data_IF_600115119126
#
_entry.id   IF_600115119126
#
_cell.length_a   1.000
_cell.length_b   1.000
_cell.length_c   1.000
_cell.angle_alpha   90.00
_cell.angle_beta   90.00
_cell.angle_gamma   90.00
#
_symmetry.space_group_name_H-M   'P 1'
#
loop_
_entity.id
_entity.type
_entity.pdbx_description
1 polymer ?
#
# COMPACT_ATOMS: atom_id res chain seq x y z
N UNK A 1 15.60 -2.98 12.06
CA UNK A 1 14.16 -3.13 12.37
C UNK A 1 13.17 -4.08 11.75
N UNK A 2 12.16 -4.90 12.47
CA UNK A 2 11.28 -5.17 11.43
C UNK A 2 9.78 -4.61 11.67
N UNK A 3 9.67 -3.75 10.82
CA UNK A 3 7.96 -3.42 10.88
C UNK A 3 7.04 -4.52 10.66
N UNK A 4 5.90 -4.29 11.77
CA UNK A 4 4.66 -5.35 11.45
C UNK A 4 3.85 -4.87 10.59
N UNK A 5 3.57 -5.62 9.87
CA UNK A 5 2.56 -5.57 8.38
C UNK A 5 0.89 -5.50 9.05
N UNK A 6 0.24 -4.37 9.21
CA UNK A 6 -1.26 -4.56 9.14
C UNK A 6 -1.86 -4.29 8.23
N UNK A 7 -3.14 -5.04 7.48
CA UNK A 7 -3.85 -4.57 6.84
C UNK A 7 -5.42 -4.32 6.93
N UNK A 8 -5.63 -3.29 5.84
CA UNK A 8 -7.25 -3.28 6.29
C UNK A 8 -8.15 -4.46 5.60
N UNK A 9 -8.63 -4.73 5.99
CA UNK A 9 -9.61 -5.70 5.45
C UNK A 9 -10.14 -6.04 4.00
N UNK A 10 -10.38 -5.03 3.50
CA UNK A 10 -10.75 -4.68 2.15
C UNK A 10 -9.12 -4.39 0.95
N UNK A 11 -8.37 -4.87 1.99
CA UNK A 11 -6.95 -4.89 1.34
C UNK A 11 -6.41 -5.81 1.14
N UNK A 12 -6.83 -7.22 2.23
CA UNK A 12 -6.07 -8.25 2.34
C UNK A 12 -6.89 -9.01 0.93
N UNK A 13 -8.07 -9.00 1.14
CA UNK A 13 -9.55 -9.48 0.02
C UNK A 13 -8.46 -8.89 -1.40
N UNK A 14 -7.98 -7.70 -1.44
CA UNK A 14 -7.31 -7.29 -2.62
C UNK A 14 -6.04 -8.34 -2.93
N UNK A 15 -5.34 -8.26 -2.46
CA UNK A 15 -4.10 -9.01 -2.42
C UNK A 15 -4.37 -10.49 -2.60
N UNK A 16 -5.63 -11.11 -2.46
CA UNK A 16 -6.08 -12.60 -2.45
C UNK A 16 -6.54 -12.94 -3.56
N UNK A 17 -7.57 -12.04 -4.30
CA UNK A 17 -8.06 -11.85 -5.52
C UNK A 17 -6.93 -11.26 -6.61
N UNK A 18 -5.15 -11.55 -6.28
CA UNK A 18 -4.58 -10.94 -7.44
C UNK A 18 -4.12 -12.55 -8.04
N UNK A 19 -3.79 -12.60 -9.00
CA UNK A 19 -3.37 -13.87 -9.75
C UNK A 19 -1.96 -14.19 -9.55
N UNK A 20 -1.74 -15.71 -9.57
CA UNK A 20 -0.33 -16.27 -8.49
C UNK A 20 0.96 -15.33 -9.03
N UNK A 21 1.22 -14.96 -10.26
CA UNK A 21 2.33 -14.03 -10.46
C UNK A 21 2.30 -12.74 -10.32
N UNK A 22 1.35 -12.19 -10.05
CA UNK A 22 1.00 -10.93 -9.46
C UNK A 22 1.39 -10.89 -8.10
N UNK A 23 0.65 -11.49 -7.24
CA UNK A 23 0.41 -11.59 -5.57
C UNK A 23 1.91 -12.68 -4.99
N UNK A 24 2.45 -13.30 -6.05
CA UNK A 24 4.38 -13.16 -5.76
C UNK A 24 5.04 -11.93 -5.76
N UNK A 25 4.64 -10.86 -6.58
CA UNK A 25 5.44 -10.06 -7.00
C UNK A 25 5.23 -8.77 -5.56
N UNK A 26 4.16 -9.05 -5.37
CA UNK A 26 3.23 -8.09 -4.43
C UNK A 26 3.94 -8.32 -2.78
N UNK A 27 3.97 -9.10 -2.33
CA UNK A 27 4.08 -10.11 -1.60
C UNK A 27 5.86 -9.79 -1.21
N UNK A 28 6.74 -9.70 -2.50
CA UNK A 28 7.87 -9.48 -2.52
C UNK A 28 7.84 -7.96 -1.81
N UNK A 29 6.98 -7.00 -2.23
CA UNK A 29 7.26 -5.35 -1.77
C UNK A 29 6.96 -5.48 -0.45
N UNK A 30 5.93 -6.04 -0.29
CA UNK A 30 5.60 -6.21 1.62
C UNK A 30 6.29 -6.61 2.43
N UNK A 31 7.27 -7.45 1.95
CA UNK A 31 8.24 -8.41 2.73
C UNK A 31 9.45 -7.13 2.88
N UNK A 32 9.71 -6.44 1.82
CA UNK A 32 10.82 -5.21 1.64
C UNK A 32 10.10 -4.12 2.53
N UNK A 33 8.35 -4.16 2.74
CA UNK A 33 8.02 -2.42 3.29
C UNK A 33 8.02 -2.79 4.71
N UNK A 34 8.23 -4.62 5.06
CA UNK A 34 8.57 -4.48 6.54
C UNK A 34 10.16 -4.56 7.50
N UNK A 35 11.33 -4.20 6.25
CA UNK A 35 12.32 -3.61 7.09
C UNK A 35 12.62 -2.26 6.79
N UNK A 36 12.18 -1.59 4.95
CA UNK A 36 12.40 -0.80 4.76
C UNK A 36 11.04 0.26 3.99
N UNK A 37 10.19 0.52 5.13
CA UNK A 37 8.97 1.33 4.67
C UNK A 37 9.17 2.67 3.52
N UNK A 38 10.48 3.04 4.10
CA UNK A 38 10.54 4.70 3.29
C UNK A 38 10.82 4.44 1.91
N UNK A 39 10.90 3.43 1.71
CA UNK A 39 11.08 3.47 -0.31
C UNK A 39 10.09 3.49 -0.87
N UNK A 40 9.20 3.68 -0.08
CA UNK A 40 7.67 3.73 -0.43
C UNK A 40 7.31 5.51 -0.98
N UNK A 41 6.96 5.68 -2.33
CA UNK A 41 6.78 7.51 -2.56
C UNK A 41 5.64 8.13 -1.60
N UNK A 42 5.83 8.84 -1.04
CA UNK A 42 5.05 10.23 -0.31
C UNK A 42 4.42 10.46 -1.44
N UNK A 43 2.86 10.01 -1.15
CA UNK A 43 1.47 10.74 -1.73
C UNK A 43 1.83 12.02 -1.63
N UNK A 44 1.06 13.46 -2.01
CA UNK A 44 1.31 14.45 -2.32
C UNK A 44 -0.42 14.27 -1.89
N UNK A 45 -0.65 15.20 -1.18
CA UNK A 45 -1.81 15.50 -0.59
C UNK A 45 -3.08 15.77 -1.93
N UNK A 46 -3.77 15.04 -2.40
CA UNK A 46 -4.82 15.33 -3.69
C UNK A 46 -6.00 15.70 -2.93
N UNK A 47 -6.27 17.28 -3.12
CA UNK A 47 -7.43 17.88 -2.89
C UNK A 47 -7.97 17.96 -1.82
N UNK A 48 -7.43 18.01 -0.48
CA UNK A 48 -7.10 18.44 0.52
C UNK A 48 -7.76 16.92 1.23
N UNK A 49 -7.44 15.90 0.48
CA UNK A 49 -7.81 14.27 1.21
C UNK A 49 -6.73 14.29 2.27
N UNK A 50 -7.10 13.33 3.61
CA UNK A 50 -5.81 12.95 4.31
C UNK A 50 -4.83 11.50 3.71
N UNK A 51 -4.50 11.18 2.72
CA UNK A 51 -3.14 11.16 1.79
C UNK A 51 -2.03 11.36 1.94
N UNK A 52 -2.00 12.77 3.03
CA UNK A 52 -0.57 13.47 2.83
C UNK A 52 0.46 12.38 3.71
N UNK A 53 -0.24 11.52 4.48
CA UNK A 53 0.81 10.49 5.45
C UNK A 53 0.81 8.85 5.03
N UNK A 54 0.51 9.23 3.41
CA UNK A 54 0.47 8.03 3.07
C UNK A 54 1.46 7.92 1.67
N UNK A 55 2.18 6.68 1.96
CA UNK A 55 2.95 6.41 0.76
C UNK A 55 2.63 5.05 -0.15
N UNK A 56 2.95 5.54 -1.42
CA UNK A 56 2.70 4.75 -2.39
C UNK A 56 4.16 3.26 -2.96
N UNK A 57 4.04 2.14 -2.79
CA UNK A 57 4.80 1.44 -3.14
C UNK A 57 4.63 0.73 -4.75
N UNK A 58 5.51 0.38 -5.84
CA UNK A 58 5.32 0.17 -7.02
C UNK A 58 5.58 -1.57 -6.65
N UNK A 59 4.57 -2.19 -7.80
CA UNK A 59 4.90 -3.51 -7.67
C UNK A 59 4.09 -3.86 -8.94
N UNK A 60 5.25 -5.09 -9.58
CA UNK A 60 4.79 -5.63 -11.01
C UNK A 60 4.84 -4.79 -12.03
N UNK A 61 5.79 -4.43 -12.31
CA UNK A 61 6.29 -3.16 -13.41
C UNK A 61 5.84 -2.28 -13.16
N UNK A 62 5.25 -1.93 -11.93
CA UNK A 62 4.11 -0.50 -11.40
C UNK A 62 2.60 -0.71 -12.43
N UNK A 63 2.84 -2.28 -12.81
CA UNK A 63 0.94 -1.90 -13.11
C UNK A 63 0.36 -2.42 -11.97
N UNK A 64 0.98 -2.74 -10.68
CA UNK A 64 0.19 -2.73 -9.22
C UNK A 64 0.73 -1.76 -8.30
N UNK A 65 -0.26 -0.93 -7.19
CA UNK A 65 0.65 0.31 -6.52
C UNK A 65 0.01 -0.35 -4.83
N UNK A 66 0.47 -0.11 -4.15
CA UNK A 66 0.45 -0.36 -2.86
C UNK A 66 0.36 0.71 -2.11
N UNK A 67 -0.67 1.25 -1.39
CA UNK A 67 -0.90 2.19 -0.46
C UNK A 67 -1.17 1.86 0.81
N UNK A 68 -0.07 2.97 1.43
CA UNK A 68 -0.13 2.18 3.05
C UNK A 68 0.73 3.66 3.51
N UNK A 69 0.57 3.48 4.99
CA UNK A 69 0.73 4.50 6.13
C UNK A 69 1.94 3.83 7.35
N UNK A 70 2.81 4.84 7.77
CA UNK A 70 3.11 4.49 8.50
C UNK A 70 2.34 4.94 9.93
N UNK A 71 2.43 3.92 11.14
CA UNK A 71 1.28 3.61 12.30
C UNK A 71 2.82 4.99 12.90
N UNK A 72 1.71 6.25 13.46
CA UNK A 72 2.98 6.93 14.67
C UNK A 72 2.84 6.31 15.87
N UNK A 73 4.20 6.72 16.48
CA UNK A 73 4.57 5.64 17.49
C UNK A 73 4.38 4.19 17.64
N UNK A 74 4.62 3.84 16.62
CA UNK A 74 4.77 2.11 16.38
C UNK A 74 5.50 1.89 15.37
N UNK A 75 6.26 0.56 15.41
CA UNK A 75 7.07 -0.12 13.98
C UNK A 75 6.09 -0.59 13.37
N UNK A 76 4.70 -0.27 12.97
CA UNK A 76 3.55 -0.53 12.37
C UNK A 76 3.54 -0.05 10.92
N UNK A 77 3.37 -1.01 9.60
CA UNK A 77 3.27 -0.41 8.64
C UNK A 77 1.59 -0.98 7.95
N UNK A 78 0.41 0.37 7.70
CA UNK A 78 -0.58 -0.10 7.56
C UNK A 78 -1.07 -0.03 6.13
N UNK A 79 -1.34 -1.44 5.65
CA UNK A 79 -1.64 -1.15 4.10
C UNK A 79 -3.09 -0.87 4.10
N UNK A 80 -3.11 0.38 3.41
CA UNK A 80 -4.27 0.69 3.16
C UNK A 80 -5.62 0.10 1.93
N UNK A 81 -4.89 0.11 0.95
CA UNK A 81 -5.27 -0.19 -0.34
C UNK A 81 -4.22 -1.02 -1.13
N UNK A 82 -4.36 -2.12 -1.80
CA UNK A 82 -3.85 -2.78 -3.27
C UNK A 82 -4.30 -2.48 -4.34
N UNK A 83 -3.70 -2.22 -5.86
CA UNK A 83 -4.67 -2.61 -6.74
C UNK A 83 -3.69 -1.97 -7.91
N UNK A 84 -4.84 -2.08 -9.35
CA UNK A 84 -3.53 -2.04 -10.49
C UNK A 84 -3.79 -0.48 -10.87
N UNK A 85 -3.04 -0.14 -11.27
CA UNK A 85 -2.76 1.34 -11.61
C UNK A 85 -3.78 2.04 -12.70
N UNK A 86 -4.68 1.36 -13.23
CA UNK A 86 -6.14 1.73 -13.93
C UNK A 86 -6.71 2.74 -13.00
N UNK A 87 -7.23 3.94 -13.65
CA UNK A 87 -8.28 5.36 -13.32
C UNK A 87 -7.87 5.45 -11.87
N UNK A 88 -6.54 5.36 -10.82
CA UNK A 88 -6.29 5.88 -10.11
C UNK A 88 -7.63 5.74 -8.77
N UNK A 89 -8.17 4.10 -9.06
CA UNK A 89 -9.04 3.15 -8.57
C UNK A 89 -8.31 3.29 -6.94
N UNK A 90 -7.20 2.68 -6.99
CA UNK A 90 -6.44 2.54 -5.41
C UNK A 90 -6.27 3.65 -4.77
N UNK A 91 -6.55 4.79 -5.64
CA UNK A 91 -6.24 5.88 -4.25
C UNK A 91 -7.60 6.47 -3.92
N UNK A 92 -8.46 6.30 -4.70
CA UNK A 92 -9.90 6.74 -4.32
C UNK A 92 -10.53 5.36 -3.26
N UNK A 93 -10.28 3.98 -3.23
CA UNK A 93 -10.41 3.20 -1.96
C UNK A 93 -9.66 3.29 -0.75
N UNK A 94 -8.22 4.03 -0.94
CA UNK A 94 -7.59 4.61 0.05
C UNK A 94 -8.13 5.85 0.82
N UNK A 95 -8.48 6.86 0.11
CA UNK A 95 -8.97 7.46 1.33
C UNK A 95 -10.70 7.33 1.76
N UNK A 96 -11.52 6.33 0.58
CA UNK A 96 -12.89 5.76 1.19
C UNK A 96 -12.46 5.20 2.43
N UNK A 97 -11.01 4.67 2.87
CA UNK A 97 -10.84 3.70 3.98
C UNK A 97 -9.93 4.59 5.35
N UNK A 98 -9.83 5.37 5.18
CA UNK A 98 -9.48 6.83 5.91
C UNK A 98 -10.15 7.64 6.44
#
# INVERSE_FOLDING_TARGET
MSFQIKYHPKAWEEVDALEGGQKKKVYKQIIKLSTTPELGKPLRALQGNDLSDCRTMYADNKRIRIVYRLVEGTPDVFIIAIGKRDDFDVYKKAVKRL
#
